data_IF_824363048009
#
_entry.id   IF_824363048009
#
_cell.length_a   1.000
_cell.length_b   1.000
_cell.length_c   1.000
_cell.angle_alpha   90.00
_cell.angle_beta   90.00
_cell.angle_gamma   90.00
#
_symmetry.space_group_name_H-M   'P 1'
#
loop_
_entity.id
_entity.type
_entity.pdbx_description
1 polymer ?
#
# COMPACT_ATOMS: atom_id res chain seq x y z
N UNK A 1 -21.04 -0.12 62.74
CA UNK A 1 -22.26 -0.52 61.08
C UNK A 1 -22.15 0.01 60.16
N UNK A 2 -21.87 -1.19 59.28
CA UNK A 2 -22.06 -0.55 57.90
C UNK A 2 -21.38 0.66 56.68
N UNK A 3 -19.90 0.65 56.23
CA UNK A 3 -19.22 1.08 55.98
C UNK A 3 -19.08 0.64 54.41
N UNK A 4 -19.96 1.28 53.37
CA UNK A 4 -20.55 1.21 52.14
C UNK A 4 -19.23 0.98 51.15
N UNK A 5 -19.29 -0.18 50.59
CA UNK A 5 -18.25 -0.73 49.73
C UNK A 5 -18.62 0.74 48.16
N UNK A 6 -17.78 0.95 47.84
CA UNK A 6 -17.98 1.48 46.69
C UNK A 6 -17.47 0.59 45.34
N UNK A 7 -17.96 -0.12 44.66
CA UNK A 7 -17.97 -1.05 43.43
C UNK A 7 -17.08 -0.22 42.68
N UNK A 8 -15.63 -0.38 42.53
CA UNK A 8 -14.99 0.32 41.14
C UNK A 8 -15.19 -1.15 39.90
N UNK A 9 -16.46 -0.15 39.10
CA UNK A 9 -16.32 -1.55 37.61
C UNK A 9 -15.26 -0.69 37.14
N UNK A 10 -14.39 -2.19 36.88
CA UNK A 10 -12.85 -1.49 35.48
C UNK A 10 -13.38 -2.08 34.85
N UNK A 11 -13.73 -0.97 33.55
CA UNK A 11 -13.87 -1.64 32.49
C UNK A 11 -12.95 -1.97 31.38
N UNK A 12 -13.03 -3.21 31.15
CA UNK A 12 -11.82 -4.06 30.48
C UNK A 12 -12.43 -3.00 29.17
N UNK A 13 -10.60 -2.51 29.10
CA UNK A 13 -9.83 -1.80 28.13
C UNK A 13 -9.74 -3.03 26.78
N UNK A 14 -10.89 -3.36 25.98
CA UNK A 14 -11.02 -4.01 24.73
C UNK A 14 -9.19 -3.82 24.24
N UNK A 15 -7.97 -4.02 24.56
CA UNK A 15 -7.48 -4.32 23.16
C UNK A 15 -7.44 -4.57 22.01
N UNK A 16 -7.46 -3.58 20.89
CA UNK A 16 -7.56 -4.52 19.75
C UNK A 16 -6.29 -5.42 19.37
N UNK A 17 -6.55 -6.64 18.63
CA UNK A 17 -5.26 -7.90 18.38
C UNK A 17 -4.10 -6.51 18.26
N UNK A 18 -3.18 -6.17 17.89
CA UNK A 18 -2.07 -5.73 17.40
C UNK A 18 -1.91 -6.17 16.00
N UNK A 19 -1.95 -6.06 14.92
CA UNK A 19 -1.97 -6.48 13.60
C UNK A 19 -0.52 -6.95 13.19
N UNK A 20 -0.35 -8.56 14.00
CA UNK A 20 1.07 -8.89 14.44
C UNK A 20 0.86 -10.27 14.06
N UNK A 21 -0.05 -10.51 12.60
CA UNK A 21 -0.20 -11.55 11.70
C UNK A 21 0.66 -11.60 10.81
N UNK A 22 1.47 -11.91 10.28
CA UNK A 22 2.74 -12.57 9.58
C UNK A 22 1.37 -11.99 8.10
N UNK A 23 1.45 -10.54 7.75
CA UNK A 23 1.02 -10.12 6.69
C UNK A 23 1.84 -10.63 5.09
N UNK A 24 1.00 -11.36 4.50
CA UNK A 24 1.55 -12.20 2.86
C UNK A 24 0.85 -11.33 1.72
N UNK A 25 1.14 -12.14 0.53
CA UNK A 25 0.80 -11.39 -0.94
C UNK A 25 -0.34 -12.15 -1.13
N UNK A 26 -0.24 -13.51 -0.52
CA UNK A 26 -1.69 -14.86 -1.23
C UNK A 26 -2.66 -14.43 0.08
N UNK A 27 -2.51 -14.26 1.58
CA UNK A 27 -3.28 -13.57 2.22
C UNK A 27 -4.15 -12.86 2.59
N UNK A 28 -3.37 -11.34 1.88
CA UNK A 28 -3.99 -9.96 2.95
C UNK A 28 -3.54 -9.43 1.37
N UNK A 29 -2.84 -9.30 0.74
CA UNK A 29 -2.50 -8.31 -0.24
C UNK A 29 -3.82 -8.52 -1.93
N UNK A 30 -3.39 -10.01 -2.48
CA UNK A 30 -4.09 -10.59 -3.38
C UNK A 30 -5.71 -10.23 -3.66
N UNK A 31 -6.06 -10.55 -2.33
CA UNK A 31 -7.43 -10.84 -2.28
C UNK A 31 -7.96 -9.07 -2.29
N UNK A 32 -7.13 -8.15 -1.44
CA UNK A 32 -7.60 -6.53 -1.55
C UNK A 32 -7.89 -6.47 -2.70
N UNK A 33 -6.16 -6.14 -3.64
CA UNK A 33 -5.91 -6.10 -5.00
C UNK A 33 -7.43 -6.71 -5.64
N UNK A 34 -7.98 -7.60 -5.72
CA UNK A 34 -8.40 -8.10 -6.38
C UNK A 34 -10.10 -7.71 -5.98
N UNK A 35 -10.53 -7.12 -4.89
CA UNK A 35 -11.46 -6.48 -4.55
C UNK A 35 -11.34 -4.93 -5.05
N UNK A 36 -10.05 -4.37 -4.93
CA UNK A 36 -9.93 -2.71 -4.97
C UNK A 36 -9.05 -2.26 -6.15
N UNK A 37 -8.70 -3.11 -6.78
CA UNK A 37 -7.64 -2.69 -7.80
C UNK A 37 -8.05 -3.32 -9.44
N UNK A 38 -8.73 -4.56 -9.29
CA UNK A 38 -8.40 -5.66 -10.42
C UNK A 38 -9.30 -4.52 -11.50
N UNK A 39 -10.34 -4.12 -11.42
CA UNK A 39 -11.01 -2.89 -12.49
C UNK A 39 -10.20 -2.29 -13.80
N UNK A 40 -8.98 -1.84 -12.91
CA UNK A 40 -7.87 -1.55 -13.95
C UNK A 40 -6.59 -2.21 -13.82
N UNK A 41 -6.43 -2.91 -13.33
CA UNK A 41 -5.45 -3.30 -12.91
C UNK A 41 -4.94 -5.23 -12.72
N UNK A 42 -6.23 -6.00 -13.32
CA UNK A 42 -5.97 -7.11 -13.61
C UNK A 42 -5.83 -7.43 -15.23
N UNK A 43 -5.44 -8.85 -15.66
CA UNK A 43 -5.49 -9.35 -16.72
C UNK A 43 -6.61 -9.63 -17.37
N UNK A 44 -7.79 -9.88 -16.27
CA UNK A 44 -8.85 -10.17 -16.71
C UNK A 44 -9.45 -8.62 -17.58
N UNK A 45 -9.17 -7.66 -17.06
CA UNK A 45 -9.42 -6.42 -17.37
C UNK A 45 -8.45 -5.79 -18.40
N UNK A 46 -7.70 -6.23 -19.17
CA UNK A 46 -6.55 -6.03 -20.21
C UNK A 46 -5.23 -5.37 -19.65
N UNK A 47 -5.36 -5.11 -18.46
CA UNK A 47 -4.55 -4.23 -17.63
C UNK A 47 -2.94 -4.80 -18.61
N UNK A 48 -2.05 -4.07 -19.33
CA UNK A 48 -0.93 -4.32 -19.65
C UNK A 48 0.48 -4.69 -18.51
N UNK A 49 1.47 -5.25 -18.92
CA UNK A 49 2.59 -5.47 -17.96
C UNK A 49 3.30 -3.42 -18.35
N UNK A 50 3.88 -3.36 -16.77
CA UNK A 50 4.67 -2.16 -17.03
C UNK A 50 5.40 -1.86 -17.74
N UNK A 51 5.84 -2.46 -18.66
CA UNK A 51 6.57 -1.99 -20.10
C UNK A 51 5.89 -1.67 -21.13
N UNK A 52 4.63 -2.76 -21.33
CA UNK A 52 3.94 -1.97 -22.23
C UNK A 52 2.79 -1.02 -21.91
N UNK A 53 2.95 -0.86 -21.02
CA UNK A 53 2.37 0.28 -20.26
C UNK A 53 2.77 1.57 -20.64
N UNK A 54 4.32 2.07 -20.41
CA UNK A 54 4.66 2.61 -20.67
C UNK A 54 5.40 3.42 -22.32
N UNK A 55 5.32 2.48 -23.54
CA UNK A 55 5.52 2.31 -24.58
C UNK A 55 4.06 3.19 -25.24
N UNK A 56 2.92 2.72 -24.82
CA UNK A 56 1.70 3.20 -24.88
C UNK A 56 1.03 4.24 -23.82
N UNK A 57 1.52 4.99 -22.70
CA UNK A 57 0.34 5.59 -21.91
C UNK A 57 -0.93 5.98 -22.28
N UNK A 58 -0.93 6.85 -23.23
CA UNK A 58 -2.40 7.38 -24.06
C UNK A 58 -3.30 6.91 -24.27
N UNK A 59 -2.95 4.92 -24.60
CA UNK A 59 -4.11 4.47 -25.36
C UNK A 59 -4.17 3.70 -24.12
N UNK A 60 -3.74 3.54 -22.95
CA UNK A 60 -3.86 2.72 -22.08
C UNK A 60 -4.79 3.66 -20.89
N UNK A 61 -4.30 5.08 -20.64
CA UNK A 61 -5.20 5.70 -19.81
C UNK A 61 -6.05 6.54 -20.53
N UNK A 62 -6.23 6.54 -21.52
CA UNK A 62 -7.41 7.77 -22.33
C UNK A 62 -8.25 6.44 -22.96
N UNK A 63 -7.87 5.60 -23.76
CA UNK A 63 -8.81 4.88 -24.51
C UNK A 63 -9.54 4.20 -23.57
N UNK A 64 -8.30 2.70 -23.06
CA UNK A 64 -8.35 1.93 -22.69
C UNK A 64 -9.04 1.97 -20.59
N UNK A 65 -9.12 2.76 -20.09
CA UNK A 65 -8.79 3.64 -18.89
C UNK A 65 -8.10 2.28 -17.60
N UNK A 66 -7.27 1.99 -18.30
CA UNK A 66 -6.60 0.81 -17.24
C UNK A 66 -4.94 1.20 -16.89
N UNK A 67 -4.99 0.21 -16.02
CA UNK A 67 -3.18 0.83 -15.55
C UNK A 67 -2.71 -0.22 -15.69
N UNK A 68 -1.44 -0.09 -15.13
CA UNK A 68 -0.22 -1.30 -15.05
C UNK A 68 -0.62 -2.63 -14.41
N UNK A 69 -0.56 -3.92 -15.17
CA UNK A 69 -1.12 -4.71 -14.30
C UNK A 69 -0.42 -5.28 -13.03
N UNK A 70 -1.12 -5.69 -12.26
CA UNK A 70 -0.65 -5.15 -10.55
C UNK A 70 -1.23 -6.65 -9.98
N UNK A 71 -2.36 -7.51 -10.79
CA UNK A 71 -2.97 -9.25 -10.04
C UNK A 71 -2.29 -9.94 -9.74
N UNK A 72 -0.78 -9.84 -10.05
CA UNK A 72 -0.35 -11.26 -9.90
C UNK A 72 1.26 -10.81 -9.00
N UNK A 73 2.00 -11.52 -8.06
CA UNK A 73 2.97 -11.17 -7.00
C UNK A 73 3.82 -10.48 -8.12
N UNK A 74 4.34 -10.71 -9.17
CA UNK A 74 5.59 -10.51 -9.95
C UNK A 74 5.12 -9.21 -10.60
N UNK A 75 4.15 -8.64 -10.78
CA UNK A 75 3.72 -7.89 -11.84
C UNK A 75 4.02 -6.37 -10.65
N UNK A 76 3.00 -6.73 -9.31
CA UNK A 76 3.22 -5.89 -8.52
C UNK A 76 4.82 -5.73 -7.83
N UNK A 77 5.62 -6.88 -7.55
CA UNK A 77 6.73 -6.25 -7.34
C UNK A 77 7.72 -5.21 -8.06
N UNK A 78 7.51 -5.54 -9.35
CA UNK A 78 7.65 -4.03 -10.41
C UNK A 78 7.63 -3.06 -9.50
N UNK A 79 6.47 -2.84 -9.04
CA UNK A 79 5.89 -1.38 -8.69
C UNK A 79 6.96 -1.19 -7.07
N UNK A 80 6.85 -2.08 -6.54
CA UNK A 80 7.52 -2.06 -5.17
C UNK A 80 9.05 -2.45 -5.31
N UNK A 81 10.00 -3.07 -5.68
CA UNK A 81 11.12 -3.15 -5.60
C UNK A 81 12.02 -3.57 -7.49
N UNK A 82 11.20 -4.12 -8.07
CA UNK A 82 11.89 -3.62 -9.40
C UNK A 82 11.88 -2.32 -10.15
N UNK A 83 11.77 -2.39 -11.85
CA UNK A 83 12.51 -1.30 -12.42
C UNK A 83 11.41 0.25 -12.26
N UNK A 84 10.16 -0.11 -11.29
CA UNK A 84 9.61 0.98 -11.04
C UNK A 84 9.44 1.08 -9.23
N UNK A 85 10.56 0.76 -8.98
CA UNK A 85 10.61 0.89 -7.65
C UNK A 85 9.76 2.33 -6.87
N UNK A 86 9.50 1.91 -5.54
CA UNK A 86 8.58 2.94 -4.97
C UNK A 86 7.17 3.66 -5.69
N UNK A 87 6.76 2.92 -6.52
CA UNK A 87 5.65 3.10 -7.31
C UNK A 87 4.53 3.19 -7.29
N UNK A 88 4.52 1.68 -6.39
CA UNK A 88 3.51 1.13 -5.39
C UNK A 88 3.13 2.27 -4.12
N UNK A 89 4.06 2.69 -3.13
CA UNK A 89 4.41 3.19 -1.98
C UNK A 89 3.78 4.21 -2.71
N UNK A 90 4.38 5.51 -3.14
CA UNK A 90 3.78 7.05 -3.68
C UNK A 90 2.36 6.93 -4.40
N UNK A 91 1.98 5.58 -4.91
CA UNK A 91 -0.06 6.12 -5.15
C UNK A 91 -0.55 5.59 -4.20
N UNK A 92 -0.01 5.03 -3.17
CA UNK A 92 -0.92 4.94 -1.82
C UNK A 92 -0.77 5.77 -0.82
N UNK A 93 0.39 6.51 -0.56
CA UNK A 93 0.78 7.17 0.51
C UNK A 93 -0.57 7.91 0.84
N UNK A 94 -0.57 8.20 1.67
CA UNK A 94 -1.51 9.34 2.51
C UNK A 94 -1.46 10.39 2.63
N UNK A 95 -0.24 11.07 2.13
CA UNK A 95 0.24 12.59 1.74
C UNK A 95 0.99 12.95 3.34
N UNK A 96 1.27 11.95 4.86
CA UNK A 96 1.88 12.02 5.47
C UNK A 96 3.22 12.04 5.38
N UNK A 97 3.88 11.55 4.54
CA UNK A 97 5.27 11.40 3.76
C UNK A 97 5.47 13.10 3.65
N UNK A 98 7.18 13.41 3.97
CA UNK A 98 7.40 14.64 3.85
C UNK A 98 7.48 15.21 2.43
N UNK A 99 7.81 14.34 1.89
CA UNK A 99 8.17 14.28 0.27
C UNK A 99 6.78 14.40 -0.80
N UNK A 100 5.45 13.59 0.30
CA UNK A 100 4.39 14.06 -0.78
C UNK A 100 3.25 15.28 -0.54
N UNK A 101 4.29 16.13 0.67
CA UNK A 101 3.90 17.90 0.72
C UNK A 101 2.26 17.79 0.92
N UNK A 102 2.26 17.18 2.14
CA UNK A 102 0.42 16.87 2.06
C UNK A 102 -0.76 16.42 0.88
N UNK A 103 -0.16 16.02 0.05
CA UNK A 103 -0.52 15.62 -1.01
C UNK A 103 -0.44 13.83 -1.17
N UNK A 104 -2.07 12.77 -1.12
CA UNK A 104 -1.98 11.55 -1.22
C UNK A 104 -2.03 11.28 -1.97
N UNK A 105 -1.59 9.97 -2.35
CA UNK A 105 -1.54 9.36 -3.65
C UNK A 105 -2.59 9.26 -4.50
N UNK A 106 -2.39 9.62 -5.81
CA UNK A 106 -3.89 9.34 -6.39
C UNK A 106 -4.52 7.90 -6.78
N UNK A 107 -4.10 6.76 -6.30
CA UNK A 107 -4.55 5.71 -6.09
C UNK A 107 -5.05 5.14 -4.46
N UNK A 108 -4.79 6.22 -3.42
CA UNK A 108 -5.14 6.34 -2.21
C UNK A 108 -6.11 6.24 -1.93
N UNK A 109 -7.50 6.84 -2.56
CA UNK A 109 -8.56 6.91 -2.59
C UNK A 109 -9.43 5.49 -3.04
N UNK A 110 -8.56 4.79 -3.31
CA UNK A 110 -9.08 3.02 -4.04
C UNK A 110 -9.38 2.41 -2.67
N UNK A 111 -7.71 2.87 -2.05
CA UNK A 111 -8.21 1.92 -0.67
C UNK A 111 -9.41 1.58 0.06
N UNK A 112 -10.59 2.28 0.39
CA UNK A 112 -11.65 2.51 0.80
C UNK A 112 -12.53 3.67 0.82
N UNK A 113 -13.86 3.18 0.90
CA UNK A 113 -14.80 4.19 0.57
C UNK A 113 -14.67 5.54 2.07
N UNK A 114 -14.29 5.42 3.29
CA UNK A 114 -14.42 5.98 4.13
C UNK A 114 -12.56 6.13 4.91
N UNK A 115 -12.18 7.38 5.34
CA UNK A 115 -10.54 7.50 5.92
C UNK A 115 -10.35 6.54 7.04
N UNK A 116 -11.47 5.60 7.37
CA UNK A 116 -10.91 4.66 8.27
C UNK A 116 -10.42 3.72 7.15
N UNK A 117 -11.23 3.32 6.45
CA UNK A 117 -11.20 1.65 5.29
C UNK A 117 -9.92 2.28 5.04
N UNK A 118 -9.73 2.98 4.20
CA UNK A 118 -8.43 3.61 3.65
C UNK A 118 -6.92 3.59 4.60
N UNK A 119 -7.02 4.05 5.31
CA UNK A 119 -5.80 3.89 6.99
C UNK A 119 -5.93 2.90 7.20
N UNK A 120 -6.72 1.81 7.13
CA UNK A 120 -6.22 0.02 7.39
C UNK A 120 -5.77 -0.44 6.84
N UNK A 121 -6.44 -0.52 5.42
CA UNK A 121 -5.92 -0.93 4.35
C UNK A 121 -4.17 -0.73 4.02
N UNK A 122 -4.29 0.62 4.09
CA UNK A 122 -2.99 1.21 3.81
C UNK A 122 -2.07 0.35 4.67
N UNK A 123 -2.46 0.51 5.85
CA UNK A 123 -1.81 -0.28 7.35
C UNK A 123 -1.30 -1.66 6.61
N UNK A 124 -2.00 -2.43 6.14
CA UNK A 124 -2.06 -3.77 5.80
C UNK A 124 -0.58 -3.97 4.79
N UNK A 125 -0.64 -2.72 3.70
CA UNK A 125 0.01 -2.78 2.34
C UNK A 125 1.38 -2.39 2.99
N UNK A 126 1.38 -1.29 3.64
CA UNK A 126 2.66 -0.92 4.77
C UNK A 126 2.91 -1.76 5.27
N UNK A 127 2.52 -3.04 6.41
CA UNK A 127 3.20 -4.10 7.07
C UNK A 127 3.54 -4.97 6.00
N UNK A 128 2.83 -5.21 4.55
CA UNK A 128 3.41 -5.91 3.60
C UNK A 128 4.89 -5.52 2.87
N UNK A 129 4.72 -4.26 2.71
CA UNK A 129 5.88 -4.15 1.98
C UNK A 129 7.14 -4.17 2.68
N UNK A 130 7.17 -3.43 3.88
CA UNK A 130 8.31 -3.33 4.97
C UNK A 130 8.54 -3.65 6.41
N UNK A 131 7.13 -4.15 6.58
CA UNK A 131 6.57 -4.78 8.53
C UNK A 131 6.05 -3.31 8.81
N UNK A 132 5.45 -3.61 10.36
CA UNK A 132 5.01 -3.10 11.14
C UNK A 132 5.86 -2.18 11.68
N UNK A 133 5.43 -0.81 12.03
CA UNK A 133 6.45 -0.09 12.25
C UNK A 133 8.01 0.84 11.77
N UNK A 134 8.13 0.50 10.15
CA UNK A 134 9.32 0.37 9.26
C UNK A 134 8.88 1.89 8.32
N UNK A 135 10.09 2.05 7.86
CA UNK A 135 9.77 3.62 7.41
C UNK A 135 9.06 3.37 6.02
N UNK A 136 7.70 3.84 5.55
CA UNK A 136 7.26 3.79 4.20
C UNK A 136 7.74 4.82 3.44
N UNK A 137 8.63 4.15 2.71
CA UNK A 137 9.84 4.76 1.66
C UNK A 137 9.23 5.00 0.40
N UNK A 138 9.43 6.19 -0.01
CA UNK A 138 8.64 6.36 -1.05
C UNK A 138 9.85 6.59 -2.62
N UNK A 139 11.23 6.37 -1.98
CA UNK A 139 11.99 6.99 -3.15
C UNK A 139 11.91 5.52 -4.50
N UNK A 140 12.45 6.30 -5.75
CA UNK A 140 12.68 5.43 -6.82
C UNK A 140 13.96 5.33 -7.07
N UNK A 141 13.97 4.53 -8.04
CA UNK A 141 15.43 4.46 -8.39
C UNK A 141 16.32 5.26 -9.15
N UNK A 142 15.73 6.18 -9.56
CA UNK A 142 16.61 7.57 -9.96
C UNK A 142 15.65 8.87 -8.88
N UNK A 143 16.32 10.10 -8.76
CA UNK A 143 16.03 11.14 -8.18
C UNK A 143 14.24 11.80 -8.81
N UNK A 144 13.85 11.99 -7.64
CA UNK A 144 12.01 12.65 -8.29
C UNK A 144 11.54 13.41 -7.49
N UNK A 145 12.27 14.78 -8.03
CA UNK A 145 12.37 16.67 -7.40
C UNK A 145 13.19 16.32 -6.39
N UNK A 146 12.56 16.77 -5.13
CA UNK A 146 13.36 16.45 -3.84
C UNK A 146 13.55 15.15 -3.04
N UNK A 147 13.14 14.47 -3.71
CA UNK A 147 13.13 13.16 -3.16
C UNK A 147 14.19 12.25 -3.90
N UNK A 148 15.46 11.50 -3.05
CA UNK A 148 16.27 11.36 -3.15
C UNK A 148 16.22 9.87 -3.90
N UNK A 149 17.46 9.32 -4.79
CA UNK A 149 17.12 7.70 -5.34
C UNK A 149 17.20 6.97 -3.82
N UNK A 150 16.64 5.62 -3.64
CA UNK A 150 16.58 4.69 -2.87
C UNK A 150 17.90 4.02 -2.91
N UNK A 151 18.42 3.94 -1.77
CA UNK A 151 19.94 3.53 -1.51
C UNK A 151 19.85 1.64 -1.36
N UNK A 152 20.22 0.66 -1.06
CA UNK A 152 20.51 -0.72 -1.41
C UNK A 152 19.97 -1.09 0.01
N UNK A 153 20.36 -0.22 0.99
CA UNK A 153 20.18 -0.50 2.61
C UNK A 153 18.45 -0.44 2.73
N UNK A 154 18.08 0.78 2.45
CA UNK A 154 16.53 1.20 2.05
C UNK A 154 15.98 -0.35 1.15
N UNK A 155 16.50 -0.69 -0.76
CA UNK A 155 15.66 -1.86 -0.77
C UNK A 155 15.82 -3.31 -0.30
N UNK A 156 16.98 -3.31 0.28
CA UNK A 156 17.04 -4.45 1.79
C UNK A 156 15.77 -4.58 2.83
N UNK A 157 15.02 -3.56 3.21
CA UNK A 157 13.88 -3.49 3.82
C UNK A 157 12.84 -3.99 3.19
N UNK A 158 12.67 -4.06 2.12
CA UNK A 158 11.86 -4.53 1.20
C UNK A 158 11.52 -6.09 1.79
N UNK A 159 10.26 -6.59 2.76
CA UNK A 159 9.55 -7.66 3.01
C UNK A 159 8.56 -8.28 1.93
N UNK A 160 7.87 -8.02 1.43
CA UNK A 160 7.12 -8.60 0.69
C UNK A 160 6.85 -9.69 0.33
N UNK A 161 6.45 -10.51 1.78
CA UNK A 161 6.14 -12.14 1.22
C UNK A 161 5.18 -12.48 0.43
N UNK A 162 5.64 -13.59 0.20
CA UNK A 162 4.92 -14.18 -0.88
C UNK A 162 3.49 -14.89 -0.13
#
# INVERSE_FOLDING_TARGET
MKMKLLAILAGAVVALPAVAADVTYRNDIAPMLKKLCSDCHSAENNAPSMAEFKLDENKYKKQLKVGPRADTYEHLLQLVDGRSTGALMRRLDDGTNPYAKGKAGNMHKYLGETDAERAANLKIVKAWVVGEGKEWNLNGIKQRGEMPPITLEQLRQVEAKY
#
